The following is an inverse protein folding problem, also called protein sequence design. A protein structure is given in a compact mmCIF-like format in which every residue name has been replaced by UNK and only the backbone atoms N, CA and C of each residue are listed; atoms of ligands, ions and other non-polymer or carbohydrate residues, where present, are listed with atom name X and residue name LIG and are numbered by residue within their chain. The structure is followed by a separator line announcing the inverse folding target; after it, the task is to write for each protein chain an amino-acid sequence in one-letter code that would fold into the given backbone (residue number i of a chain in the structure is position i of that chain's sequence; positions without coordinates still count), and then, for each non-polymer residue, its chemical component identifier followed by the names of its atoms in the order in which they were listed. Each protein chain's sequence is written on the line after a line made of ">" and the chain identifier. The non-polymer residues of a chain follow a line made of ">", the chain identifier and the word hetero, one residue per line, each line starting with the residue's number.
data_IF_655286607333
#
_entry.id   IF_655286607333
#
_cell.length_a   1.000
_cell.length_b   1.000
_cell.length_c   1.000
_cell.angle_alpha   90.00
_cell.angle_beta   90.00
_cell.angle_gamma   90.00
#
_symmetry.space_group_name_H-M   'P 1'
#
loop_
_entity.id
_entity.type
_entity.pdbx_description
1 polymer ?
#
# COMPACT_ATOMS: atom_id res chain seq x y z
N UNK A 1 -5.63 -15.20 -10.88
CA UNK A 1 -4.99 -14.23 -11.04
C UNK A 1 -6.02 -12.86 -10.13
N UNK A 2 -5.38 -11.88 -10.19
CA UNK A 2 -5.37 -10.81 -9.00
C UNK A 2 -6.73 -10.03 -9.78
N UNK A 3 -6.44 -9.88 -11.02
CA UNK A 3 -7.57 -9.21 -12.29
C UNK A 3 -7.32 -7.47 -11.84
N UNK A 4 -7.36 -7.22 -13.21
CA UNK A 4 -7.43 -5.36 -13.47
C UNK A 4 -8.61 -4.53 -13.11
N UNK A 5 -9.02 -3.83 -11.89
CA UNK A 5 -7.17 -2.74 -12.04
C UNK A 5 -6.51 -3.19 -10.67
N UNK A 6 -5.43 -3.10 -10.86
CA UNK A 6 -4.56 -3.41 -9.81
C UNK A 6 -3.71 -1.96 -9.26
N UNK A 7 -3.24 -2.25 -8.08
CA UNK A 7 -2.28 -1.21 -7.70
C UNK A 7 -1.18 -2.07 -7.30
N UNK A 8 0.22 -0.98 -8.01
CA UNK A 8 1.24 -1.33 -7.40
C UNK A 8 1.61 -0.28 -6.44
N UNK A 9 2.61 -1.17 -5.47
CA UNK A 9 2.46 -0.32 -4.07
C UNK A 9 4.28 -0.44 -3.96
N UNK A 10 5.05 0.01 -3.68
CA UNK A 10 6.02 0.00 -3.12
C UNK A 10 6.26 -0.87 -1.54
N UNK A 11 6.74 -1.82 -0.99
CA UNK A 11 7.17 -2.48 0.17
C UNK A 11 7.38 -1.68 1.42
N UNK A 12 8.45 -0.99 1.14
CA UNK A 12 9.03 0.13 2.33
C UNK A 12 8.05 1.22 2.25
N UNK A 13 7.53 1.68 1.31
CA UNK A 13 6.82 3.14 1.64
C UNK A 13 6.13 3.46 2.24
N UNK A 14 6.00 4.73 2.67
CA UNK A 14 4.93 5.40 3.32
C UNK A 14 4.48 6.91 3.35
N UNK A 15 3.22 7.27 3.41
CA UNK A 15 2.48 8.46 3.33
C UNK A 15 2.21 9.12 1.79
N UNK A 16 1.86 7.32 1.53
CA UNK A 16 0.96 7.69 0.19
C UNK A 16 1.88 7.98 -1.71
N UNK A 17 3.12 7.66 -0.61
CA UNK A 17 4.08 7.65 -2.24
C UNK A 17 4.52 6.67 -2.78
N UNK A 18 4.53 6.42 -3.89
CA UNK A 18 4.88 4.91 -4.67
C UNK A 18 3.73 3.96 -4.70
N UNK A 19 2.52 4.16 -4.68
CA UNK A 19 1.29 3.84 -5.46
C UNK A 19 0.71 4.62 -6.51
N UNK A 20 0.60 3.43 -7.65
CA UNK A 20 -0.25 3.79 -8.78
C UNK A 20 -1.30 2.47 -8.96
N UNK A 21 -2.04 2.37 -9.76
CA UNK A 21 -3.38 1.84 -10.09
C UNK A 21 -3.09 1.95 -11.57
N UNK A 22 -3.31 0.89 -12.21
CA UNK A 22 -2.89 0.07 -13.22
C UNK A 22 -4.47 -0.31 -13.70
N UNK A 23 -5.08 0.14 -15.00
CA UNK A 23 -6.24 -0.45 -15.29
C UNK A 23 -6.10 -1.82 -16.42
N UNK A 24 -5.27 -1.98 -17.10
CA UNK A 24 -4.88 -2.47 -18.25
C UNK A 24 -3.47 -3.29 -18.13
N UNK A 25 -3.17 -4.61 -18.41
CA UNK A 25 -1.83 -5.05 -18.38
C UNK A 25 -0.84 -4.56 -19.19
N UNK A 26 -1.01 -3.48 -20.06
CA UNK A 26 -0.39 -2.81 -21.25
C UNK A 26 0.77 -1.73 -20.88
N UNK A 27 0.11 -1.25 -19.39
CA UNK A 27 0.51 -0.20 -18.57
C UNK A 27 1.29 -0.98 -16.98
N UNK A 28 0.90 -1.82 -17.39
CA UNK A 28 1.56 -2.96 -15.52
C UNK A 28 3.37 -2.80 -15.50
N UNK A 29 3.89 -3.29 -17.11
CA UNK A 29 5.63 -3.08 -16.65
C UNK A 29 5.68 -1.77 -16.62
N UNK A 30 5.73 -0.47 -17.15
CA UNK A 30 5.74 0.67 -17.15
C UNK A 30 5.79 1.06 -15.51
N UNK A 31 4.53 0.98 -14.78
CA UNK A 31 4.19 1.27 -13.90
C UNK A 31 4.72 0.54 -12.79
N UNK A 32 4.99 -0.84 -12.77
CA UNK A 32 6.45 -1.66 -12.27
C UNK A 32 7.38 -0.50 -11.83
N UNK A 33 8.12 -0.43 -12.92
CA UNK A 33 9.57 -0.27 -12.97
C UNK A 33 9.88 1.47 -12.62
N UNK A 34 8.97 2.19 -13.14
CA UNK A 34 8.61 3.44 -12.29
C UNK A 34 8.47 3.56 -11.24
N UNK A 35 7.71 2.00 -9.89
CA UNK A 35 7.47 2.02 -8.61
C UNK A 35 8.94 2.24 -8.07
N UNK A 36 9.72 1.17 -8.89
CA UNK A 36 10.84 0.28 -8.39
C UNK A 36 11.79 1.36 -8.42
N UNK A 37 11.73 2.53 -8.88
CA UNK A 37 12.67 3.73 -9.01
C UNK A 37 12.59 4.85 -8.18
N UNK A 38 11.05 4.65 -7.96
CA UNK A 38 10.56 5.67 -6.85
C UNK A 38 11.22 5.20 -5.82
N UNK A 39 10.49 3.98 -5.10
CA UNK A 39 11.05 3.11 -3.83
C UNK A 39 12.46 2.78 -3.59
N UNK A 40 13.34 2.67 -4.39
CA UNK A 40 14.60 2.30 -4.00
C UNK A 40 15.46 3.77 -4.02
N UNK A 41 15.05 4.76 -4.63
CA UNK A 41 15.32 6.42 -4.20
C UNK A 41 14.90 7.13 -2.74
N UNK A 42 13.54 6.27 -2.71
CA UNK A 42 12.93 7.19 -1.23
C UNK A 42 13.14 6.60 0.02
N UNK A 43 13.29 4.86 -0.24
CA UNK A 43 13.10 4.03 0.72
C UNK A 43 14.29 3.49 1.10
N UNK A 44 15.58 3.51 0.15
CA UNK A 44 16.14 2.44 -0.42
C UNK A 44 16.13 1.01 -0.33
N UNK A 45 14.85 0.60 -0.68
CA UNK A 45 14.57 -0.86 -0.98
C UNK A 45 13.33 -1.01 -2.34
N UNK A 46 13.65 -1.33 -3.11
CA UNK A 46 13.04 -1.19 -4.83
C UNK A 46 11.98 -2.31 -5.02
N UNK A 47 11.68 -2.92 -3.75
CA UNK A 47 10.93 -3.66 -4.06
C UNK A 47 9.61 -3.64 -3.88
N UNK A 48 8.78 -3.79 -4.58
CA UNK A 48 7.27 -3.83 -5.05
C UNK A 48 6.54 -5.34 -5.29
N UNK A 49 5.28 -4.80 -5.12
CA UNK A 49 3.88 -6.10 -4.81
C UNK A 49 2.38 -5.34 -5.47
N UNK A 50 1.85 -6.37 -5.95
CA UNK A 50 0.58 -5.97 -6.47
C UNK A 50 -0.71 -5.97 -5.41
N UNK A 51 -1.34 -5.43 -5.39
CA UNK A 51 -2.80 -6.08 -5.00
C UNK A 51 -4.13 -5.66 -5.61
N UNK A 52 -5.18 -6.19 -5.52
CA UNK A 52 -6.09 -5.41 -5.84
C UNK A 52 -6.65 -4.06 -5.44
N UNK A 53 -7.19 -3.53 -6.67
CA UNK A 53 -7.92 -2.34 -6.86
C UNK A 53 -9.05 -2.13 -6.66
N UNK A 54 -9.36 -1.61 -5.05
CA UNK A 54 -10.74 -1.21 -4.91
C UNK A 54 -11.39 0.09 -5.04
N UNK A 55 -12.39 -0.06 -6.19
CA UNK A 55 -13.23 0.99 -6.50
C UNK A 55 -13.78 2.69 -5.40
N UNK A 56 -14.29 1.82 -4.72
CA UNK A 56 -15.58 1.63 -4.12
C UNK A 56 -14.94 1.50 -2.65
N UNK A 57 -13.97 2.15 -1.83
CA UNK A 57 -13.98 1.51 -0.29
C UNK A 57 -13.74 2.65 0.85
N UNK A 58 -13.93 1.99 2.23
CA UNK A 58 -13.88 2.55 3.14
C UNK A 58 -12.43 2.47 3.60
N UNK A 59 -11.63 3.66 3.91
CA UNK A 59 -10.21 4.01 4.90
C UNK A 59 -10.63 4.07 6.63
N UNK A 60 -10.54 2.29 6.98
CA UNK A 60 -10.75 2.55 8.24
C UNK A 60 -9.31 2.02 9.35
N UNK A 61 -9.15 2.86 10.01
CA UNK A 61 -7.70 2.23 10.55
C UNK A 61 -8.15 2.05 12.18
N UNK A 62 -7.44 1.42 13.32
CA UNK A 62 -7.77 1.04 14.17
C UNK A 62 -6.10 1.16 15.06
N UNK A 63 -6.27 1.97 15.84
CA UNK A 63 -4.97 2.45 16.89
C UNK A 63 -5.16 1.44 18.18
N UNK A 64 -3.97 1.15 17.90
CA UNK A 64 -3.02 -0.40 19.17
C UNK A 64 -2.27 0.41 20.26
N UNK A 65 -2.73 0.13 21.15
CA UNK A 65 -1.51 0.43 22.53
C UNK A 65 -1.12 -1.33 23.11
N UNK A 66 -0.13 -0.98 23.37
CA UNK A 66 0.12 -2.51 23.96
C UNK A 66 1.92 -2.43 25.12
N UNK A 67 2.13 -2.99 26.10
CA UNK A 67 3.13 -2.91 26.92
C UNK A 67 3.83 -4.35 26.74
N UNK A 68 5.24 -4.09 27.63
CA UNK A 68 6.32 -5.31 28.01
C UNK A 68 5.39 -6.07 28.77
N UNK A 69 4.58 -5.93 29.41
CA UNK A 69 4.00 -7.24 29.95
C UNK A 69 2.61 -7.86 29.77
N UNK A 70 2.77 -7.81 28.16
CA UNK A 70 1.68 -8.69 27.36
C UNK A 70 0.13 -8.16 27.53
N UNK A 71 0.21 -6.75 27.85
CA UNK A 71 -0.93 -6.20 27.50
C UNK A 71 -1.18 -5.19 26.33
N UNK A 72 -2.54 -5.57 25.29
CA UNK A 72 -2.94 -4.79 24.17
C UNK A 72 -4.24 -4.83 24.20
N UNK A 73 -4.67 -3.38 23.72
CA UNK A 73 -6.16 -3.02 23.68
C UNK A 73 -6.01 -2.44 22.58
N UNK A 74 -6.92 -2.00 21.83
CA UNK A 74 -7.58 -1.19 21.10
C UNK A 74 -8.08 -0.05 21.30
N UNK A 75 -7.92 1.31 20.98
CA UNK A 75 -8.37 2.58 20.98
C UNK A 75 -9.59 2.91 20.00
N UNK A 76 -10.48 2.01 19.48
CA UNK A 76 -11.70 1.98 18.51
C UNK A 76 -10.95 2.07 17.24
N UNK A 77 -11.85 2.44 16.59
CA UNK A 77 -11.54 2.74 15.11
C UNK A 77 -11.62 4.31 14.76
N UNK A 78 -10.83 4.80 13.52
CA UNK A 78 -11.34 5.95 13.20
C UNK A 78 -11.42 5.63 11.60
N UNK A 79 -12.19 6.56 10.96
CA UNK A 79 -12.98 6.63 9.48
C UNK A 79 -12.18 7.64 8.89
N UNK A 80 -11.43 7.42 7.70
CA UNK A 80 -10.24 8.38 7.30
C UNK A 80 -10.51 8.29 5.73
N UNK A 81 -11.39 7.76 4.62
CA UNK A 81 -11.55 8.09 3.31
C UNK A 81 -11.31 9.53 2.95
#
# INVERSE_FOLDING_TARGET
>A
EIGYPVLVKASAGGGGRGMRVVEKETDLQGSVDSAKREAGSSFGDDTVFLEKWLDSSRHVEIQIIGDMHGNLVHCFERECS
#
